data_IF_470987936155
#
_entry.id   IF_470987936155
#
_cell.length_a   1.000
_cell.length_b   1.000
_cell.length_c   1.000
_cell.angle_alpha   90.00
_cell.angle_beta   90.00
_cell.angle_gamma   90.00
#
_symmetry.space_group_name_H-M   'P 1'
#
loop_
_entity.id
_entity.type
_entity.pdbx_description
1 polymer ?
#
# COMPACT_ATOMS: atom_id res chain seq x y z
N UNK A 1 22.60 -9.91 9.64
CA UNK A 1 21.83 -10.24 11.28
C UNK A 1 20.66 -9.48 11.00
N UNK A 2 19.13 -9.89 10.71
CA UNK A 2 17.79 -9.41 11.02
C UNK A 2 17.73 -9.46 12.48
N UNK A 3 17.56 -7.97 12.76
CA UNK A 3 17.02 -8.07 14.47
C UNK A 3 15.45 -8.55 14.14
N UNK A 4 15.23 -10.08 15.14
CA UNK A 4 13.72 -9.87 14.83
C UNK A 4 13.11 -9.01 16.36
N UNK A 5 12.15 -7.71 15.51
CA UNK A 5 11.48 -6.95 15.97
C UNK A 5 10.04 -7.08 15.94
N UNK A 6 9.44 -7.92 17.56
CA UNK A 6 8.23 -8.63 17.05
C UNK A 6 7.59 -6.65 17.52
N UNK A 7 8.00 -6.19 18.89
CA UNK A 7 7.55 -5.17 19.25
C UNK A 7 6.78 -4.11 18.50
N UNK A 8 7.78 -3.59 17.58
CA UNK A 8 7.77 -2.65 16.70
C UNK A 8 7.30 -2.82 15.39
N UNK A 9 7.03 -4.28 14.86
CA UNK A 9 6.48 -4.57 14.04
C UNK A 9 4.56 -4.69 14.15
N UNK A 10 4.13 -5.48 15.84
CA UNK A 10 3.40 -5.29 15.70
C UNK A 10 2.72 -3.94 16.39
N UNK A 11 3.18 -2.47 16.55
CA UNK A 11 2.59 -2.02 16.98
C UNK A 11 2.23 -1.09 15.34
N UNK A 12 3.33 -1.09 14.35
CA UNK A 12 3.37 -0.92 13.12
C UNK A 12 1.85 -1.33 12.21
N UNK A 13 1.76 -2.81 12.57
CA UNK A 13 0.67 -3.14 12.04
C UNK A 13 -0.43 -2.82 12.90
N UNK A 14 -0.27 -2.26 14.08
CA UNK A 14 -1.89 -2.38 14.68
C UNK A 14 -2.15 -0.85 14.62
N UNK A 15 -1.70 0.73 13.76
CA UNK A 15 -1.36 1.64 13.66
C UNK A 15 -1.86 1.85 12.13
N UNK A 16 -1.31 0.89 10.96
CA UNK A 16 -1.98 0.60 9.82
C UNK A 16 -3.14 0.11 9.76
N UNK A 17 -3.73 -1.19 10.73
CA UNK A 17 -5.06 -1.26 11.10
C UNK A 17 -6.03 -0.44 11.51
N UNK A 18 -5.70 0.28 12.66
CA UNK A 18 -6.51 1.57 13.29
C UNK A 18 -6.55 2.45 11.91
N UNK A 19 -5.84 3.18 11.15
CA UNK A 19 -6.35 4.26 10.45
C UNK A 19 -7.12 3.30 9.22
N UNK A 20 -6.91 1.91 8.57
CA UNK A 20 -8.07 1.62 7.82
C UNK A 20 -9.08 1.47 8.32
N UNK A 21 -9.50 0.93 9.64
CA UNK A 21 -10.30 1.09 10.80
C UNK A 21 -11.59 2.04 10.54
N UNK A 22 -10.26 3.58 10.90
CA UNK A 22 -10.64 4.93 11.32
C UNK A 22 -11.58 5.72 9.21
N UNK A 23 -11.01 5.15 7.98
CA UNK A 23 -11.72 4.82 7.13
C UNK A 23 -12.58 4.30 6.87
N UNK A 24 -12.83 2.63 7.42
CA UNK A 24 -14.16 2.37 7.39
C UNK A 24 -15.29 2.66 8.52
N UNK A 25 -14.84 2.82 9.25
CA UNK A 25 -15.83 3.48 10.35
C UNK A 25 -16.31 4.40 10.43
N UNK A 26 -15.08 5.40 9.49
CA UNK A 26 -15.70 6.89 9.35
C UNK A 26 -16.51 7.50 7.89
N UNK A 27 -15.86 7.15 7.12
CA UNK A 27 -16.88 6.91 5.96
C UNK A 27 -17.15 5.96 5.06
N UNK A 28 -17.22 4.67 5.53
CA UNK A 28 -17.50 3.26 5.07
C UNK A 28 -17.03 3.45 3.96
N UNK A 29 -15.44 3.29 3.81
CA UNK A 29 -14.87 3.34 2.60
C UNK A 29 -13.18 2.41 3.15
N UNK A 30 -13.37 1.75 2.28
CA UNK A 30 -12.21 0.32 1.72
C UNK A 30 -11.09 1.10 1.80
N UNK A 31 -9.52 0.89 2.59
CA UNK A 31 -8.43 1.44 2.42
C UNK A 31 -7.74 0.41 0.98
N UNK A 32 -8.27 1.17 0.02
CA UNK A 32 -7.81 0.88 -1.55
C UNK A 32 -7.08 1.34 -2.17
N UNK A 33 -5.42 1.67 -1.60
CA UNK A 33 -4.42 3.07 -2.10
C UNK A 33 -4.90 3.00 -3.85
N UNK A 34 -4.38 1.94 -4.82
CA UNK A 34 -4.56 2.01 -5.88
C UNK A 34 -5.68 2.81 -6.54
N UNK A 35 -7.19 2.02 -6.12
CA UNK A 35 -8.45 2.25 -6.35
C UNK A 35 -8.97 3.60 -5.79
N UNK A 36 -7.79 4.34 -4.81
CA UNK A 36 -8.63 6.16 -4.07
C UNK A 36 -7.83 7.01 -5.35
N UNK A 37 -6.33 6.88 -5.26
CA UNK A 37 -5.94 7.28 -6.41
C UNK A 37 -6.47 7.72 -7.82
N UNK A 38 -6.61 6.35 -8.60
CA UNK A 38 -6.85 5.89 -9.48
C UNK A 38 -8.33 7.00 -9.80
N UNK A 39 -9.25 6.80 -8.69
CA UNK A 39 -10.63 7.48 -8.84
C UNK A 39 -10.43 8.80 -8.85
N UNK A 40 -9.36 9.15 -8.03
CA UNK A 40 -8.91 10.59 -7.72
C UNK A 40 -8.49 11.37 -8.83
N UNK A 41 -8.05 10.83 -9.89
CA UNK A 41 -7.70 10.94 -11.06
C UNK A 41 -8.57 10.99 -12.33
N UNK A 42 -9.43 10.06 -12.40
CA UNK A 42 -10.48 9.74 -13.58
C UNK A 42 -12.01 10.56 -13.44
N UNK A 43 -12.30 9.85 -11.60
CA UNK A 43 -13.76 9.71 -11.36
C UNK A 43 -13.82 11.48 -10.91
N UNK A 44 -15.03 12.48 -11.08
CA UNK A 44 -15.32 13.71 -11.37
C UNK A 44 -15.95 13.83 -9.80
N UNK A 45 -16.31 12.84 -8.91
CA UNK A 45 -17.40 12.55 -7.39
C UNK A 45 -16.55 12.44 -6.91
N UNK A 46 -16.95 12.98 -5.38
CA UNK A 46 -15.81 12.29 -4.42
C UNK A 46 -14.20 12.55 -4.26
N UNK A 47 -13.67 13.70 -4.77
CA UNK A 47 -12.71 14.13 -4.66
C UNK A 47 -11.94 14.27 -3.29
N UNK A 48 -12.97 15.19 -2.48
CA UNK A 48 -12.28 15.96 -1.42
C UNK A 48 -12.23 15.08 -0.75
N UNK A 49 -12.17 13.93 -0.14
CA UNK A 49 -11.77 13.05 1.06
C UNK A 49 -10.60 12.09 0.28
N UNK A 50 -10.89 11.98 -1.10
CA UNK A 50 -9.92 11.06 -1.67
C UNK A 50 -8.18 11.80 -1.75
N UNK A 51 -8.36 12.77 -2.40
CA UNK A 51 -7.03 13.77 -2.17
C UNK A 51 -6.86 13.86 -0.92
N UNK A 52 -7.56 13.89 0.31
CA UNK A 52 -6.81 14.28 1.89
C UNK A 52 -6.76 12.81 2.15
N UNK A 53 -7.11 11.83 1.97
CA UNK A 53 -6.70 10.23 2.01
C UNK A 53 -5.19 10.40 1.52
N UNK A 54 -4.88 10.92 0.08
CA UNK A 54 -3.81 11.05 -0.46
C UNK A 54 -2.52 11.82 -0.17
N UNK A 55 -3.13 12.49 -0.05
CA UNK A 55 -1.99 14.23 1.15
C UNK A 55 -2.05 13.58 2.00
N UNK A 56 -2.58 12.66 3.59
CA UNK A 56 -2.32 12.09 4.56
C UNK A 56 -1.11 11.52 4.74
N UNK A 57 -1.43 10.40 3.30
CA UNK A 57 -0.55 9.33 3.30
C UNK A 57 0.33 9.46 2.43
N UNK A 58 0.74 10.58 1.98
CA UNK A 58 2.28 11.23 1.51
C UNK A 58 2.50 12.03 2.71
N UNK A 59 2.02 12.63 3.46
CA UNK A 59 2.08 13.97 4.75
C UNK A 59 2.77 13.08 5.91
N UNK A 60 2.38 12.29 6.00
CA UNK A 60 2.74 11.04 7.06
C UNK A 60 4.70 10.77 7.35
N UNK A 61 4.90 10.59 6.47
CA UNK A 61 5.94 9.91 6.13
C UNK A 61 7.03 11.16 6.11
N UNK A 62 6.68 12.46 5.27
CA UNK A 62 7.34 13.63 5.23
C UNK A 62 7.61 14.00 6.63
N UNK A 63 6.60 13.84 8.00
CA UNK A 63 5.98 14.36 8.83
C UNK A 63 7.20 14.19 10.00
N UNK A 64 6.92 12.43 9.73
CA UNK A 64 7.99 11.56 10.62
C UNK A 64 10.05 12.09 10.00
N UNK A 65 10.61 12.63 8.86
CA UNK A 65 10.87 12.99 8.36
C UNK A 65 11.58 14.55 9.36
N UNK A 66 10.91 15.19 10.01
CA UNK A 66 11.21 16.11 10.98
C UNK A 66 11.33 15.90 11.77
N UNK A 67 11.24 14.73 12.58
CA UNK A 67 11.66 14.15 14.10
C UNK A 67 12.85 13.16 14.01
N UNK A 68 13.17 12.75 13.17
CA UNK A 68 13.88 11.10 12.57
C UNK A 68 15.25 12.10 12.09
N UNK A 69 16.11 12.25 12.68
CA UNK A 69 17.37 12.93 11.95
C UNK A 69 18.26 12.20 11.27
N UNK A 70 18.25 10.47 11.18
CA UNK A 70 18.34 9.61 10.30
C UNK A 70 17.19 8.87 9.79
N UNK A 71 16.26 9.80 9.18
CA UNK A 71 15.73 9.29 8.25
C UNK A 71 15.76 9.05 6.76
N UNK A 72 17.01 7.81 6.26
CA UNK A 72 17.23 7.44 5.23
C UNK A 72 15.82 7.08 4.35
N UNK A 73 16.22 7.53 3.53
CA UNK A 73 15.18 7.07 2.28
C UNK A 73 15.89 6.75 1.29
N UNK A 74 15.44 5.17 0.33
CA UNK A 74 16.51 4.75 -0.72
C UNK A 74 15.50 4.96 -1.81
N UNK A 75 15.78 5.86 -3.03
CA UNK A 75 14.58 6.16 -4.02
C UNK A 75 15.48 5.27 -4.69
N UNK A 76 14.41 4.62 -5.65
CA UNK A 76 14.95 3.76 -7.20
C UNK A 76 15.76 4.22 -7.48
N UNK A 77 16.39 4.14 -8.34
CA UNK A 77 17.14 4.98 -9.49
C UNK A 77 15.79 4.58 -10.73
N UNK A 78 16.01 5.63 -11.61
CA UNK A 78 14.67 6.06 -12.50
C UNK A 78 15.85 5.40 -13.88
N UNK A 79 15.22 4.09 -14.09
CA UNK A 79 15.92 3.29 -15.23
C UNK A 79 14.57 3.27 -16.22
N UNK A 80 14.68 2.45 -17.02
CA UNK A 80 14.00 2.08 -18.06
C UNK A 80 12.94 0.72 -17.34
N UNK A 81 13.76 -0.04 -16.68
CA UNK A 81 13.44 -1.51 -15.88
C UNK A 81 12.70 -0.93 -14.73
N UNK A 82 12.66 -0.10 -13.70
CA UNK A 82 11.89 0.07 -12.77
C UNK A 82 10.53 1.23 -13.28
N UNK A 83 10.29 1.97 -14.49
CA UNK A 83 9.26 2.25 -14.68
C UNK A 83 8.37 1.67 -15.65
N UNK A 84 8.77 0.22 -16.41
CA UNK A 84 8.38 -0.81 -16.99
C UNK A 84 7.59 -2.08 -15.80
N UNK A 85 8.68 -2.08 -14.39
CA UNK A 85 8.19 -2.83 -13.60
C UNK A 85 6.99 -1.78 -12.57
N UNK A 86 6.95 -0.60 -12.78
CA UNK A 86 6.39 -0.13 -11.97
C UNK A 86 4.79 0.16 -12.74
N UNK A 87 4.71 0.14 -14.02
CA UNK A 87 3.96 0.16 -15.34
C UNK A 87 2.90 -1.09 -15.25
N UNK A 88 3.53 -2.20 -15.03
CA UNK A 88 3.78 -3.72 -15.22
C UNK A 88 2.37 -3.99 -13.63
N UNK A 89 3.09 -3.41 -12.53
CA UNK A 89 2.74 -3.34 -10.98
C UNK A 89 1.07 -2.76 -11.51
N UNK A 90 1.10 -1.32 -11.71
CA UNK A 90 0.03 -0.32 -12.24
C UNK A 90 -1.01 -1.35 -12.94
N UNK A 91 -1.08 -1.97 -13.98
CA UNK A 91 -1.81 -2.69 -14.48
C UNK A 91 -2.49 -3.86 -14.23
N UNK A 92 -1.64 -4.64 -13.33
CA UNK A 92 -1.49 -5.87 -12.39
C UNK A 92 -2.23 -5.27 -11.42
N UNK A 93 -2.67 -4.51 -10.55
CA UNK A 93 -3.47 -3.63 -9.36
C UNK A 93 -5.12 -3.53 -10.15
N UNK A 94 -4.64 -3.28 -11.34
CA UNK A 94 -5.92 -2.73 -12.27
C UNK A 94 -6.78 -4.17 -12.89
N UNK A 95 -6.21 -5.23 -13.11
CA UNK A 95 -6.53 -5.74 -13.39
C UNK A 95 -7.01 -7.05 -12.20
N UNK A 96 -6.44 -6.86 -11.20
CA UNK A 96 -6.59 -7.81 -10.07
C UNK A 96 -8.06 -6.94 -9.30
N UNK A 97 -8.51 -5.46 -9.45
CA UNK A 97 -9.27 -5.07 -8.54
C UNK A 97 -9.43 -4.30 -7.76
N UNK A 98 -7.77 -3.80 -7.06
CA UNK A 98 -7.06 -4.00 -5.83
C UNK A 98 -5.73 -3.81 -6.08
N UNK A 99 -5.02 -3.39 -4.93
CA UNK A 99 -3.64 -3.69 -4.80
C UNK A 99 -3.34 -4.48 -3.13
N UNK A 100 -2.16 -4.37 -3.12
CA UNK A 100 -2.18 -4.99 -1.34
C UNK A 100 -2.53 -4.34 -0.33
N UNK A 101 -3.01 -3.05 -0.08
CA UNK A 101 -3.43 -2.52 0.66
C UNK A 101 -5.05 -2.84 1.08
N UNK A 102 -5.57 -2.88 -0.13
CA UNK A 102 -7.19 -3.18 -0.62
C UNK A 102 -7.27 -4.68 -0.64
N UNK A 103 -6.28 -5.80 -0.71
CA UNK A 103 -6.65 -7.34 -0.65
C UNK A 103 -5.81 -7.65 0.45
N UNK A 104 -4.63 -7.21 0.82
CA UNK A 104 -3.88 -7.84 1.99
C UNK A 104 -3.91 -7.35 3.58
N UNK A 105 -4.31 -5.94 3.63
CA UNK A 105 -4.70 -5.22 4.79
C UNK A 105 -6.27 -5.62 5.03
N UNK A 106 -6.99 -4.75 4.52
CA UNK A 106 -8.47 -4.77 4.52
C UNK A 106 -9.41 -6.23 3.88
N UNK A 107 -8.57 -6.88 2.85
CA UNK A 107 -9.40 -7.96 2.34
C UNK A 107 -9.46 -9.51 3.55
N UNK A 108 -8.42 -9.73 3.52
CA UNK A 108 -7.57 -10.60 4.54
C UNK A 108 -8.21 -10.36 6.11
N UNK A 109 -8.29 -9.11 6.87
CA UNK A 109 -8.96 -8.93 7.68
C UNK A 109 -10.67 -8.73 7.58
N UNK A 110 -10.88 -9.07 6.52
CA UNK A 110 -12.43 -9.29 6.35
C UNK A 110 -12.52 -10.51 5.43
N UNK A 111 -11.91 -11.77 6.10
CA UNK A 111 -11.88 -12.87 5.53
C UNK A 111 -12.50 -13.26 4.14
N UNK A 112 -12.15 -12.37 3.00
CA UNK A 112 -12.04 -12.14 1.52
C UNK A 112 -11.41 -13.69 1.59
N UNK A 113 -12.19 -14.43 0.27
CA UNK A 113 -11.24 -15.50 -0.23
C UNK A 113 -10.70 -15.29 -1.36
N UNK A 114 -10.68 -14.48 -2.14
CA UNK A 114 -10.50 -13.53 -3.17
C UNK A 114 -9.45 -12.83 -2.77
N UNK A 115 -9.50 -12.10 -2.18
CA UNK A 115 -8.19 -11.38 -1.44
C UNK A 115 -6.78 -12.18 -0.36
N UNK A 116 -7.31 -13.23 -0.22
CA UNK A 116 -6.89 -14.31 0.25
C UNK A 116 -5.62 -15.37 -0.91
N UNK A 117 -6.34 -15.11 -2.14
CA UNK A 117 -5.64 -15.77 -3.06
C UNK A 117 -4.85 -14.68 -4.03
N UNK A 118 -4.96 -13.52 -4.08
CA UNK A 118 -4.65 -12.32 -4.59
C UNK A 118 -3.74 -12.00 -4.45
N UNK A 119 -3.38 -12.04 -2.67
CA UNK A 119 -2.70 -11.94 -1.76
C UNK A 119 -1.66 -12.84 -1.38
N UNK A 120 -1.57 -13.79 -1.73
CA UNK A 120 -0.75 -15.20 -1.66
C UNK A 120 0.03 -15.30 -3.02
N UNK A 121 -1.30 -15.01 -4.58
CA UNK A 121 0.06 -14.98 -5.78
C UNK A 121 0.44 -14.02 -5.81
N UNK A 122 0.58 -12.59 -5.43
CA UNK A 122 1.28 -11.33 -5.18
C UNK A 122 2.79 -11.70 -4.30
N UNK A 123 2.26 -12.45 -3.13
CA UNK A 123 3.52 -12.55 -2.37
C UNK A 123 4.48 -13.68 -3.29
N UNK A 124 3.87 -14.92 -3.95
CA UNK A 124 4.60 -15.64 -4.95
C UNK A 124 5.82 -15.64 -5.43
N UNK A 125 4.63 -14.41 -6.47
CA UNK A 125 5.34 -14.00 -7.67
C UNK A 125 6.47 -12.46 -7.27
N UNK A 126 5.91 -11.87 -5.88
CA UNK A 126 7.10 -11.31 -5.35
C UNK A 126 8.97 -11.53 -4.85
N UNK A 127 8.51 -12.83 -4.32
CA UNK A 127 9.62 -13.71 -3.94
C UNK A 127 10.54 -14.06 -4.81
N UNK A 128 9.45 -14.80 -5.82
CA UNK A 128 10.36 -15.00 -7.06
C UNK A 128 11.22 -14.24 -7.82
N UNK A 129 10.93 -13.13 -7.97
CA UNK A 129 11.03 -11.84 -8.79
C UNK A 129 12.27 -11.34 -7.39
N UNK A 130 11.92 -11.27 -6.44
CA UNK A 130 13.42 -10.96 -5.52
C UNK A 130 14.02 -11.81 -5.55
N UNK A 131 14.25 -13.43 -5.65
CA UNK A 131 15.27 -14.15 -5.77
C UNK A 131 15.69 -14.42 -7.26
N UNK A 132 15.28 -13.98 -8.32
CA UNK A 132 15.29 -14.50 -9.27
C UNK A 132 16.48 -12.74 -10.24
N UNK A 133 16.25 -12.09 -9.70
CA UNK A 133 16.83 -10.52 -10.20
C UNK A 133 17.60 -10.12 -9.56
N UNK A 134 17.51 -10.85 -8.17
CA UNK A 134 18.94 -10.10 -7.08
C UNK A 134 19.71 -11.11 -6.94
#
# INVERSE_FOLDING_TARGET
>A
MENFTPVSALLGGALIGLGTLLLLVGLGRIAGISGITSALLFQKDDKLWRLAFVLGLVAGPLLTALFYQDFSYSTPELSPFTLAAGLLVGLGTAWGSGCTSGHGVCGIGRFSPRSLAATLVFMLFGVLAASLLF
#
